data_IF_769162591633
#
_entry.id   IF_769162591633
#
_cell.length_a   1.000
_cell.length_b   1.000
_cell.length_c   1.000
_cell.angle_alpha   90.00
_cell.angle_beta   90.00
_cell.angle_gamma   90.00
#
_symmetry.space_group_name_H-M   'P 1'
#
loop_
_entity.id
_entity.type
_entity.pdbx_description
1 polymer ?
#
# COMPACT_ATOMS: atom_id res chain seq x y z
N UNK A 1 2.99 -19.11 -7.70
CA UNK A 1 2.93 -19.79 -8.51
C UNK A 1 1.68 -20.89 -7.72
N UNK A 2 0.68 -21.57 -8.68
CA UNK A 2 -0.44 -22.02 -8.50
C UNK A 2 -0.35 -23.84 -7.48
N UNK A 3 0.06 -24.01 -6.37
CA UNK A 3 0.29 -25.10 -5.78
C UNK A 3 -1.39 -25.55 -5.75
N UNK A 4 -1.56 -27.13 -5.94
CA UNK A 4 -2.75 -27.30 -5.65
C UNK A 4 -3.24 -28.00 -4.53
N UNK A 5 -4.19 -27.89 -4.09
CA UNK A 5 -4.65 -28.61 -2.68
C UNK A 5 -3.98 -29.61 -2.53
N UNK A 6 -3.05 -29.79 -1.35
CA UNK A 6 -2.12 -30.88 -1.06
C UNK A 6 -0.82 -31.39 -1.61
N UNK A 7 -0.71 -30.49 -2.33
CA UNK A 7 0.82 -30.64 -2.87
C UNK A 7 2.00 -30.19 -2.00
N UNK A 8 2.24 -31.36 -0.72
CA UNK A 8 3.62 -31.23 0.15
C UNK A 8 4.63 -31.31 -0.66
N UNK A 9 5.20 -30.79 -1.57
CA UNK A 9 6.31 -31.39 -2.06
C UNK A 9 7.70 -31.13 -0.91
N UNK A 10 8.61 -32.07 -0.93
CA UNK A 10 9.63 -32.08 -0.04
C UNK A 10 10.56 -30.64 -0.60
N UNK A 11 10.97 -30.24 -1.67
CA UNK A 11 11.22 -29.11 -1.75
C UNK A 11 10.64 -27.69 -1.83
N UNK A 12 9.33 -27.71 -1.65
CA UNK A 12 8.22 -26.34 -1.65
C UNK A 12 6.97 -26.61 -0.52
N UNK A 13 7.69 -27.47 0.57
CA UNK A 13 6.75 -27.51 2.19
C UNK A 13 5.79 -26.22 1.72
N UNK A 14 4.43 -26.68 2.16
CA UNK A 14 3.26 -25.37 3.15
C UNK A 14 3.55 -24.84 3.98
N UNK A 15 4.12 -23.28 3.47
CA UNK A 15 4.61 -22.47 5.02
C UNK A 15 3.12 -22.29 5.48
N UNK A 16 2.42 -22.41 6.32
CA UNK A 16 1.31 -22.08 6.38
C UNK A 16 1.94 -20.09 6.70
N UNK A 17 1.65 -19.35 5.92
CA UNK A 17 1.35 -17.74 5.86
C UNK A 17 0.26 -17.81 6.39
N UNK A 18 0.09 -17.17 8.21
CA UNK A 18 -0.66 -16.42 8.38
C UNK A 18 -0.96 -14.81 7.70
N UNK A 19 -2.42 -14.85 7.27
CA UNK A 19 -2.24 -13.75 5.84
C UNK A 19 -2.21 -12.64 7.08
N UNK A 20 -1.11 -11.99 6.95
CA UNK A 20 -1.17 -10.71 7.33
C UNK A 20 -1.88 -9.29 6.81
N UNK A 21 -2.55 -8.69 7.06
CA UNK A 21 -3.64 -7.48 6.47
C UNK A 21 -2.23 -6.70 5.74
N UNK A 22 -2.96 -5.68 4.81
CA UNK A 22 -1.82 -4.96 4.48
C UNK A 22 -1.65 -3.82 4.86
N UNK A 23 -1.80 -3.66 6.13
CA UNK A 23 -2.11 -2.48 7.04
C UNK A 23 -1.23 -2.51 8.08
N UNK A 24 -0.98 -3.98 8.70
CA UNK A 24 -0.07 -4.04 9.82
C UNK A 24 1.39 -4.28 9.38
N UNK A 25 2.36 -3.95 10.36
CA UNK A 25 3.76 -4.11 10.34
C UNK A 25 4.21 -5.79 10.35
N UNK A 26 4.98 -6.11 9.25
CA UNK A 26 5.24 -7.27 9.42
C UNK A 26 5.75 -7.85 10.45
N UNK A 27 5.77 -8.66 11.52
CA UNK A 27 6.32 -9.11 12.71
C UNK A 27 7.91 -9.22 11.96
N UNK A 28 8.58 -8.99 13.38
CA UNK A 28 10.38 -9.22 13.20
C UNK A 28 10.65 -10.82 13.20
N UNK A 29 11.12 -11.33 11.81
CA UNK A 29 11.37 -12.53 12.26
C UNK A 29 12.68 -12.77 12.17
N UNK A 30 12.57 -13.36 13.37
CA UNK A 30 13.95 -13.93 13.84
C UNK A 30 15.26 -14.95 13.12
N UNK A 31 15.83 -14.25 12.60
CA UNK A 31 16.58 -14.85 11.53
C UNK A 31 17.58 -15.98 12.47
N UNK A 32 17.53 -17.43 11.85
CA UNK A 32 18.72 -18.29 12.05
C UNK A 32 19.89 -17.54 12.37
N UNK A 33 20.19 -17.20 10.65
CA UNK A 33 21.47 -16.94 10.66
C UNK A 33 21.71 -15.45 10.43
N UNK A 34 23.15 -14.74 10.56
CA UNK A 34 23.06 -13.21 10.02
C UNK A 34 22.86 -13.29 8.05
N UNK A 35 22.86 -13.94 7.39
CA UNK A 35 23.25 -14.02 6.02
C UNK A 35 21.61 -14.69 5.35
N UNK A 36 20.91 -13.89 5.81
CA UNK A 36 19.24 -14.14 4.68
C UNK A 36 18.44 -13.03 4.10
N UNK A 37 18.24 -13.02 2.90
CA UNK A 37 17.65 -12.30 2.32
C UNK A 37 16.37 -11.62 2.94
N UNK A 38 16.92 -10.39 3.00
CA UNK A 38 15.61 -9.49 3.54
C UNK A 38 14.78 -9.09 2.47
N UNK A 39 13.23 -9.71 2.95
CA UNK A 39 12.22 -9.32 2.29
C UNK A 39 11.59 -7.91 1.98
N UNK A 40 11.07 -7.44 0.74
CA UNK A 40 10.59 -6.28 1.16
C UNK A 40 8.42 -6.56 0.82
N UNK A 41 7.76 -5.93 1.53
CA UNK A 41 6.64 -6.20 1.21
C UNK A 41 5.91 -6.16 0.21
N UNK A 42 6.19 -4.79 -0.41
CA UNK A 42 5.12 -5.00 -1.75
C UNK A 42 6.72 -3.81 -2.10
N UNK A 43 6.03 -3.82 -3.64
CA UNK A 43 6.55 -2.47 -4.68
C UNK A 43 5.67 -1.53 -4.52
N UNK A 44 5.49 -0.96 -4.60
CA UNK A 44 4.46 0.31 -5.19
C UNK A 44 4.82 1.67 -6.34
N UNK A 45 4.25 1.62 -6.72
CA UNK A 45 3.99 2.04 -8.69
C UNK A 45 3.23 3.31 -8.53
N UNK A 46 3.56 4.84 -8.49
CA UNK A 46 3.12 5.67 -9.47
C UNK A 46 3.01 4.90 -10.99
N UNK A 47 1.66 5.08 -11.48
CA UNK A 47 1.31 5.20 -12.76
C UNK A 47 0.43 6.29 -13.96
N UNK A 48 1.02 6.85 -14.66
CA UNK A 48 0.03 7.46 -15.44
C UNK A 48 -1.22 6.58 -15.68
N UNK A 49 -2.08 6.96 -16.36
CA UNK A 49 -3.41 6.92 -17.16
C UNK A 49 -3.04 5.72 -18.14
N UNK A 50 -2.18 5.96 -19.13
CA UNK A 50 -1.50 5.14 -20.23
C UNK A 50 -0.79 4.02 -19.44
N UNK A 51 -0.68 3.58 -18.31
CA UNK A 51 0.12 2.52 -17.53
C UNK A 51 1.73 2.78 -17.57
N UNK A 52 2.23 3.67 -17.67
CA UNK A 52 3.70 4.46 -17.58
C UNK A 52 3.99 4.64 -16.40
N UNK A 53 4.69 3.86 -15.57
CA UNK A 53 5.30 4.36 -14.62
C UNK A 53 6.29 5.40 -14.44
N UNK A 54 5.63 6.41 -13.67
CA UNK A 54 6.55 7.79 -13.35
C UNK A 54 7.52 7.03 -12.00
N UNK A 55 6.77 6.58 -11.13
CA UNK A 55 7.69 6.62 -9.82
C UNK A 55 7.45 5.24 -9.05
N UNK A 56 8.44 4.82 -8.47
CA UNK A 56 8.36 3.62 -7.56
C UNK A 56 8.93 3.64 -5.99
N UNK A 57 8.58 2.58 -5.21
CA UNK A 57 9.11 3.00 -3.90
C UNK A 57 9.19 1.42 -3.65
N UNK A 58 9.83 0.84 -2.33
CA UNK A 58 9.70 -0.57 -1.81
C UNK A 58 9.63 -0.47 -0.28
N UNK A 59 8.28 -0.83 -0.31
CA UNK A 59 7.77 -0.72 1.55
C UNK A 59 8.62 -1.68 2.01
N UNK A 60 9.69 -1.96 3.19
CA UNK A 60 10.10 -2.95 3.60
C UNK A 60 9.42 -3.52 4.59
N UNK A 61 8.21 -3.31 5.03
CA UNK A 61 7.24 -3.86 6.40
C UNK A 61 6.05 -3.85 5.66
N UNK A 62 5.33 -2.70 5.34
CA UNK A 62 3.91 -2.93 4.79
C UNK A 62 3.13 -1.71 4.21
N UNK A 63 2.51 -1.81 3.62
CA UNK A 63 1.83 -0.39 2.63
C UNK A 63 1.21 0.19 3.57
N UNK A 64 1.67 0.76 4.62
CA UNK A 64 1.13 1.56 5.57
C UNK A 64 0.59 2.75 4.96
N UNK A 65 -0.70 3.33 5.60
CA UNK A 65 -1.12 4.98 4.76
C UNK A 65 -0.07 5.78 5.01
N UNK A 66 0.74 5.76 6.30
CA UNK A 66 1.68 6.86 6.41
C UNK A 66 2.79 7.10 5.11
N UNK A 67 3.41 5.56 4.62
CA UNK A 67 4.65 5.21 3.77
C UNK A 67 3.77 5.67 2.26
N UNK A 68 2.77 5.52 2.24
CA UNK A 68 2.03 5.51 0.59
C UNK A 68 2.16 7.70 0.92
N UNK A 69 1.64 8.54 2.01
CA UNK A 69 1.46 9.85 2.03
C UNK A 69 2.66 10.56 1.54
N UNK A 70 3.94 9.89 2.23
CA UNK A 70 5.08 9.96 2.04
C UNK A 70 5.84 9.74 0.66
N UNK A 71 5.57 8.42 0.64
CA UNK A 71 5.36 8.53 -1.15
C UNK A 71 5.17 9.65 -2.11
N UNK A 72 3.86 9.92 -2.07
CA UNK A 72 2.94 11.05 -2.65
C UNK A 72 4.11 11.78 -2.52
N UNK A 73 4.33 12.57 -1.66
CA UNK A 73 4.84 13.74 -1.21
C UNK A 73 6.08 14.24 -1.58
N UNK A 74 6.83 12.41 -1.53
CA UNK A 74 8.60 12.84 -1.99
C UNK A 74 8.74 12.65 -4.15
N UNK A 75 7.26 11.87 -4.33
CA UNK A 75 6.88 12.11 -5.90
C UNK A 75 6.57 13.86 -6.58
N UNK A 76 5.68 14.55 -6.01
CA UNK A 76 5.15 14.92 -6.00
C UNK A 76 5.25 16.36 -4.87
N UNK A 77 6.46 16.99 -4.69
CA UNK A 77 6.79 17.89 -3.77
C UNK A 77 6.01 19.09 -4.00
N UNK A 78 5.87 19.65 -5.39
CA UNK A 78 5.42 21.01 -5.25
C UNK A 78 4.07 21.01 -5.86
N UNK A 79 3.17 21.88 -5.77
CA UNK A 79 1.56 21.83 -6.06
C UNK A 79 1.66 21.53 -7.89
N UNK A 80 2.30 22.15 -8.54
CA UNK A 80 1.60 22.11 -10.26
C UNK A 80 2.09 20.57 -10.33
N UNK A 81 2.55 20.36 -9.54
CA UNK A 81 3.10 18.36 -10.34
C UNK A 81 2.52 17.46 -9.97
N UNK A 82 1.32 18.15 -8.98
CA UNK A 82 0.41 16.88 -7.88
C UNK A 82 -0.49 16.62 -9.42
N UNK A 83 -1.04 15.63 -9.09
CA UNK A 83 -2.27 14.82 -10.25
C UNK A 83 -3.31 15.10 -9.10
N UNK A 84 -4.69 15.53 -10.22
CA UNK A 84 -5.98 16.53 -10.32
C UNK A 84 -6.73 15.15 -9.19
N UNK A 85 -6.25 13.77 -9.67
CA UNK A 85 -6.69 12.58 -9.27
C UNK A 85 -5.61 11.04 -8.54
N UNK A 86 -5.85 10.86 -7.51
CA UNK A 86 -5.01 9.66 -7.20
C UNK A 86 -5.96 8.33 -6.91
N UNK A 87 -5.85 7.36 -8.06
CA UNK A 87 -7.04 6.23 -7.82
C UNK A 87 -5.77 5.34 -6.93
N UNK A 88 -6.18 4.53 -5.25
CA UNK A 88 -5.53 4.01 -4.27
C UNK A 88 -6.67 3.27 -3.98
N UNK A 89 -6.00 1.94 -3.84
CA UNK A 89 -7.26 0.71 -3.36
C UNK A 89 -7.62 1.69 -2.07
N UNK A 90 -6.33 1.28 -1.17
CA UNK A 90 -6.34 2.26 0.55
C UNK A 90 -7.17 3.41 0.85
N UNK A 91 -7.48 4.37 -0.56
CA UNK A 91 -7.73 5.83 -0.25
C UNK A 91 -8.80 6.24 0.78
N UNK A 92 -9.44 5.69 0.97
CA UNK A 92 -9.82 5.90 2.53
C UNK A 92 -9.12 6.51 3.97
N UNK A 93 -8.41 5.03 4.05
CA UNK A 93 -7.41 5.26 5.41
C UNK A 93 -6.22 6.26 4.99
N UNK A 94 -5.72 6.00 3.75
CA UNK A 94 -4.89 6.99 3.01
C UNK A 94 -5.54 8.96 3.58
N UNK A 95 -6.39 9.01 3.25
CA UNK A 95 -7.73 10.29 3.65
C UNK A 95 -7.46 10.39 5.14
N UNK A 96 -8.06 8.98 5.96
CA UNK A 96 -8.54 9.13 6.91
C UNK A 96 -7.12 9.66 7.82
N UNK A 97 -5.79 8.84 7.24
CA UNK A 97 -4.37 9.22 8.53
C UNK A 97 -4.01 10.30 7.23
N UNK A 98 -4.34 11.60 6.63
CA UNK A 98 -4.11 12.59 6.14
C UNK A 98 -4.81 14.08 7.24
N UNK A 99 -6.05 13.16 7.10
CA UNK A 99 -6.74 14.26 7.80
C UNK A 99 -6.01 14.49 9.41
N UNK A 100 -5.77 13.22 10.32
CA UNK A 100 -5.17 12.88 11.76
C UNK A 100 -3.91 13.72 11.83
N UNK A 101 -3.09 13.57 10.58
CA UNK A 101 -1.76 14.44 10.59
C UNK A 101 -1.77 15.75 10.31
N UNK A 102 -2.90 16.34 9.57
CA UNK A 102 -2.65 17.78 9.39
C UNK A 102 -2.17 17.69 7.55
N UNK A 103 -1.87 16.89 6.82
CA UNK A 103 -1.90 16.84 5.74
C UNK A 103 -3.12 17.06 4.77
N UNK A 104 -3.54 16.51 5.67
CA UNK A 104 -5.15 16.81 3.99
C UNK A 104 -5.22 18.15 3.69
N UNK A 105 -5.13 19.16 4.35
CA UNK A 105 -5.23 20.88 4.20
C UNK A 105 -4.56 21.18 3.27
N UNK A 106 -3.17 20.73 2.91
CA UNK A 106 -2.69 21.14 1.69
C UNK A 106 -2.47 20.09 0.72
N UNK A 107 -3.15 18.90 0.82
CA UNK A 107 -3.23 17.89 -0.32
C UNK A 107 -4.21 18.25 -1.25
N UNK A 108 -5.29 18.48 -0.49
CA UNK A 108 -6.78 18.87 -0.90
C UNK A 108 -7.08 20.18 -1.62
N UNK A 109 -6.36 21.12 -2.01
CA UNK A 109 -6.04 21.96 -2.71
C UNK A 109 -5.61 21.81 -4.19
N UNK A 110 -4.95 20.66 -4.20
CA UNK A 110 -4.73 20.04 -5.67
C UNK A 110 -5.43 18.90 -6.36
N UNK A 111 -5.44 17.97 -5.28
CA UNK A 111 -5.72 16.83 -5.37
C UNK A 111 -7.02 16.06 -4.89
N UNK A 112 -7.56 14.73 -5.15
CA UNK A 112 -8.56 13.98 -4.97
C UNK A 112 -8.05 12.64 -5.03
N UNK A 113 -8.41 11.99 -3.97
CA UNK A 113 -8.03 10.46 -3.58
C UNK A 113 -9.49 9.83 -4.06
N UNK A 114 -9.12 8.69 -5.01
CA UNK A 114 -10.70 8.03 -5.64
C UNK A 114 -10.02 6.73 -5.15
N UNK A 115 -11.66 6.24 -4.44
CA UNK A 115 -11.55 4.86 -3.60
C UNK A 115 -12.38 3.71 -5.11
N UNK A 116 -11.41 2.59 -5.25
CA UNK A 116 -11.76 1.72 -6.20
C UNK A 116 -12.79 1.10 -6.32
N UNK A 117 -13.44 0.84 -7.19
CA UNK A 117 -14.95 -0.05 -7.12
C UNK A 117 -15.01 -1.45 -6.16
N UNK A 118 -14.12 -2.08 -5.76
CA UNK A 118 -13.62 -3.32 -5.28
C UNK A 118 -13.64 -3.34 -3.86
N UNK A 119 -12.42 -2.01 -2.99
CA UNK A 119 -12.61 -1.56 -1.84
C UNK A 119 -14.23 -0.69 -1.73
N UNK A 120 -15.11 -0.04 -2.01
CA UNK A 120 -16.33 0.21 -1.74
C UNK A 120 -17.24 -1.09 -1.80
N UNK A 121 -17.09 -2.19 -2.58
CA UNK A 121 -18.14 -2.86 -2.33
C UNK A 121 -17.68 -3.94 -1.18
N UNK A 122 -16.18 -3.67 -0.37
CA UNK A 122 -16.31 -4.68 1.11
C UNK A 122 -16.71 -3.55 1.95
N UNK A 123 -16.72 -2.51 2.07
CA UNK A 123 -17.05 -0.97 3.20
C UNK A 123 -18.07 -1.49 4.10
N UNK A 124 -18.26 -1.12 5.17
CA UNK A 124 -18.93 -0.78 6.33
C UNK A 124 -20.00 0.13 6.21
N UNK A 125 -20.81 0.38 6.01
CA UNK A 125 -21.96 1.09 6.18
C UNK A 125 -22.09 2.06 6.96
N UNK A 126 -21.49 1.78 8.50
CA UNK A 126 -20.90 2.77 9.41
C UNK A 126 -19.48 3.66 9.51
N UNK A 127 -18.62 3.14 8.13
CA UNK A 127 -17.27 3.94 8.06
C UNK A 127 -17.72 5.19 7.26
N UNK A 128 -17.51 6.41 7.68
CA UNK A 128 -18.18 7.67 7.58
C UNK A 128 -16.95 8.37 6.35
N UNK A 129 -15.95 7.85 6.45
CA UNK A 129 -14.36 8.46 6.06
C UNK A 129 -14.86 7.71 4.60
N UNK A 130 -15.51 7.06 4.03
CA UNK A 130 -15.63 6.52 2.72
C UNK A 130 -16.42 6.78 1.97
#
# INVERSE_FOLDING_TARGET
MLNQPNENLAWNPEVPRNVQPHDEEAPEVENKNYFSPKRYYCVETICAPCGVVIAWVKFAKAESPTNILKFMEDTFPDESTRPDYICIDKACLVLRTSIQNGSWDELCKTSRLMVDAYHYINHRTTDMIC
#
